data_IF_622570036395
#
_entry.id   IF_622570036395
#
_cell.length_a   1.000
_cell.length_b   1.000
_cell.length_c   1.000
_cell.angle_alpha   90.00
_cell.angle_beta   90.00
_cell.angle_gamma   90.00
#
_symmetry.space_group_name_H-M   'P 1'
#
loop_
_entity.id
_entity.type
_entity.pdbx_description
1 polymer ?
#
# COMPACT_ATOMS: atom_id res chain seq x y z
N UNK A 1 8.69 -21.77 -13.17
CA UNK A 1 7.54 -21.48 -11.95
C UNK A 1 5.95 -21.20 -12.38
N UNK A 2 5.08 -21.70 -11.39
CA UNK A 2 3.57 -21.77 -12.09
C UNK A 2 3.28 -20.97 -11.27
N UNK A 3 2.42 -19.83 -12.20
CA UNK A 3 2.05 -18.82 -11.95
C UNK A 3 0.09 -18.80 -12.53
N UNK A 4 -0.80 -18.52 -11.14
CA UNK A 4 -1.95 -17.88 -11.51
C UNK A 4 -2.78 -17.05 -11.23
N UNK A 5 -3.20 -16.48 -11.77
CA UNK A 5 -3.41 -14.80 -12.01
C UNK A 5 -5.34 -14.99 -12.04
N UNK A 6 -6.74 -14.75 -11.11
CA UNK A 6 -7.04 -14.58 -11.17
C UNK A 6 -8.36 -13.46 -10.71
N UNK A 7 -7.37 -12.36 -11.77
CA UNK A 7 -8.31 -11.31 -12.03
C UNK A 7 -7.66 -10.76 -13.56
N UNK A 8 -8.95 -10.23 -13.56
CA UNK A 8 -8.31 -9.61 -14.87
C UNK A 8 -7.22 -8.60 -15.10
N UNK A 9 -6.16 -9.07 -15.98
CA UNK A 9 -5.03 -8.29 -16.15
C UNK A 9 -4.82 -8.00 -18.00
N UNK A 10 -3.88 -7.36 -18.44
CA UNK A 10 -3.49 -6.64 -19.55
C UNK A 10 -3.05 -7.99 -20.04
N UNK A 11 -3.23 -8.29 -21.36
CA UNK A 11 -2.63 -9.50 -22.10
C UNK A 11 -1.13 -9.67 -22.08
N UNK A 12 -0.44 -8.69 -22.24
CA UNK A 12 0.69 -8.68 -21.91
C UNK A 12 1.55 -9.39 -21.28
N UNK A 13 1.05 -9.31 -19.69
CA UNK A 13 1.67 -9.97 -18.74
C UNK A 13 2.04 -11.15 -19.07
N UNK A 14 1.23 -11.91 -19.44
CA UNK A 14 0.82 -13.17 -19.92
C UNK A 14 1.70 -13.53 -20.39
N UNK A 15 2.40 -13.12 -22.19
CA UNK A 15 2.75 -12.89 -22.88
C UNK A 15 4.33 -12.54 -21.98
N UNK A 16 4.83 -11.48 -21.29
CA UNK A 16 5.82 -11.51 -20.72
C UNK A 16 6.23 -12.48 -19.45
N UNK A 17 5.67 -12.96 -18.30
CA UNK A 17 5.69 -14.49 -17.88
C UNK A 17 6.04 -15.15 -18.79
N UNK A 18 5.79 -15.63 -20.02
CA UNK A 18 5.74 -16.83 -20.77
C UNK A 18 7.21 -17.02 -20.87
N UNK A 19 6.86 -15.64 -21.76
CA UNK A 19 8.67 -15.27 -22.15
C UNK A 19 9.57 -15.46 -20.93
N UNK A 20 9.58 -15.19 -19.90
CA UNK A 20 10.74 -15.42 -18.40
C UNK A 20 10.66 -17.19 -18.13
N UNK A 21 9.75 -17.80 -18.75
CA UNK A 21 9.69 -19.36 -18.80
C UNK A 21 8.57 -19.93 -17.68
N UNK A 22 7.89 -18.87 -17.38
CA UNK A 22 6.73 -18.91 -16.19
C UNK A 22 5.57 -20.05 -17.01
N UNK A 23 5.09 -21.08 -15.90
CA UNK A 23 3.74 -21.42 -16.58
C UNK A 23 2.55 -20.37 -16.32
N UNK A 24 1.79 -20.15 -17.25
CA UNK A 24 0.93 -18.71 -16.45
C UNK A 24 -0.66 -19.82 -17.20
N UNK A 25 -1.66 -19.86 -15.88
CA UNK A 25 -2.89 -19.69 -16.17
C UNK A 25 -3.90 -18.76 -15.83
N UNK A 26 -4.31 -18.36 -16.76
CA UNK A 26 -5.15 -16.52 -16.31
C UNK A 26 -6.44 -16.76 -16.28
N UNK A 27 -6.84 -16.96 -15.28
CA UNK A 27 -9.04 -17.12 -15.10
C UNK A 27 -9.09 -15.89 -14.53
N UNK A 28 -10.06 -15.09 -14.65
CA UNK A 28 -10.67 -13.71 -14.43
C UNK A 28 -11.64 -14.00 -13.29
N UNK A 29 -12.38 -15.28 -13.41
CA UNK A 29 -13.52 -15.70 -12.65
C UNK A 29 -13.85 -16.27 -12.08
N UNK A 30 -12.18 -16.59 -11.37
CA UNK A 30 -12.20 -17.56 -10.23
C UNK A 30 -12.05 -16.91 -8.78
N UNK A 31 -12.85 -17.27 -7.80
CA UNK A 31 -13.28 -16.24 -6.79
C UNK A 31 -13.68 -17.33 -5.61
N UNK A 32 -13.80 -17.80 -4.70
CA UNK A 32 -14.25 -18.19 -3.19
C UNK A 32 -13.81 -19.58 -3.56
N UNK A 33 -14.58 -20.82 -3.53
CA UNK A 33 -14.72 -21.86 -3.61
C UNK A 33 -13.90 -22.38 -5.15
N UNK A 34 -14.28 -21.65 -6.05
CA UNK A 34 -13.13 -21.60 -7.36
C UNK A 34 -12.35 -21.19 -7.21
N UNK A 35 -11.62 -20.22 -6.72
CA UNK A 35 -10.23 -20.05 -6.37
C UNK A 35 -9.84 -21.54 -5.56
N UNK A 36 -10.01 -21.67 -4.55
CA UNK A 36 -9.52 -22.44 -3.76
C UNK A 36 -9.06 -24.01 -4.24
N UNK A 37 -10.14 -24.65 -5.33
CA UNK A 37 -10.05 -25.70 -6.05
C UNK A 37 -8.92 -25.64 -7.26
N UNK A 38 -9.05 -24.04 -7.95
CA UNK A 38 -7.79 -23.74 -8.85
C UNK A 38 -6.72 -24.10 -7.97
N UNK A 39 -6.16 -23.32 -7.14
CA UNK A 39 -4.96 -23.72 -5.73
C UNK A 39 -4.69 -24.66 -5.63
N UNK A 40 -5.66 -25.93 -5.23
CA UNK A 40 -5.47 -26.85 -5.04
C UNK A 40 -4.68 -27.64 -6.44
N UNK A 41 -5.66 -27.70 -7.40
CA UNK A 41 -5.42 -28.89 -8.60
C UNK A 41 -4.06 -27.93 -9.44
N UNK A 42 -4.13 -26.84 -9.61
CA UNK A 42 -2.47 -26.41 -10.22
C UNK A 42 -1.43 -26.25 -9.32
N UNK A 43 -1.78 -26.00 -8.05
CA UNK A 43 -0.55 -25.68 -6.84
C UNK A 43 0.67 -24.79 -7.82
N UNK A 44 0.04 -23.68 -7.76
CA UNK A 44 0.89 -22.29 -7.89
C UNK A 44 2.33 -21.97 -7.02
N UNK A 45 3.12 -21.65 -7.64
CA UNK A 45 4.27 -20.68 -6.92
C UNK A 45 3.82 -19.45 -6.81
N UNK A 46 3.23 -18.93 -7.25
CA UNK A 46 2.70 -17.60 -7.14
C UNK A 46 1.12 -17.42 -7.76
N UNK A 47 0.56 -16.65 -6.62
CA UNK A 47 -0.82 -16.51 -7.35
C UNK A 47 -0.84 -15.12 -7.39
N UNK A 48 -1.50 -14.77 -8.52
CA UNK A 48 -1.93 -12.58 -8.40
C UNK A 48 -3.44 -12.71 -8.72
N UNK A 49 -3.55 -11.49 -7.77
CA UNK A 49 -5.46 -11.06 -7.32
C UNK A 49 -5.31 -9.74 -7.57
N UNK A 50 -6.35 -9.08 -7.84
CA UNK A 50 -6.57 -7.71 -7.96
C UNK A 50 -7.16 -7.35 -7.08
N UNK A 51 -9.01 -7.36 -7.37
CA UNK A 51 -10.12 -7.82 -5.86
C UNK A 51 -10.12 -8.68 -5.67
N UNK A 52 -10.10 -10.07 -5.99
CA UNK A 52 -10.47 -11.49 -5.43
C UNK A 52 -9.39 -11.48 -4.25
N UNK A 53 -10.84 -11.60 -3.45
CA UNK A 53 -10.24 -12.30 -1.85
C UNK A 53 -9.05 -13.69 -1.46
N UNK A 54 -8.34 -13.31 -1.05
CA UNK A 54 -7.72 -14.44 -0.55
C UNK A 54 -7.04 -15.04 1.24
N UNK A 55 -8.43 -15.43 1.44
CA UNK A 55 -8.51 -16.13 2.75
C UNK A 55 -7.42 -16.94 3.19
N UNK A 56 -7.14 -17.87 4.69
CA UNK A 56 -6.09 -18.23 5.23
C UNK A 56 -6.61 -19.96 4.06
N UNK A 57 -8.10 -20.50 3.99
CA UNK A 57 -8.02 -21.65 3.04
C UNK A 57 -7.51 -21.78 1.82
N UNK A 58 -7.03 -20.02 1.27
CA UNK A 58 -6.87 -20.43 -0.02
C UNK A 58 -5.28 -20.64 0.05
N UNK A 59 -4.67 -20.14 1.23
CA UNK A 59 -3.42 -20.02 1.44
C UNK A 59 -2.68 -21.29 2.13
N UNK A 60 -3.81 -22.13 2.61
CA UNK A 60 -3.16 -23.50 2.76
C UNK A 60 -3.45 -24.48 2.02
N UNK A 61 -4.38 -24.18 0.62
CA UNK A 61 -4.61 -25.15 -0.58
C UNK A 61 -3.17 -25.37 -1.10
N UNK A 62 -2.76 -24.19 -1.28
CA UNK A 62 -1.55 -24.39 -2.38
C UNK A 62 0.24 -24.83 -1.51
N UNK A 63 0.47 -26.26 -2.07
CA UNK A 63 1.88 -26.52 -1.46
C UNK A 63 3.28 -25.83 -1.27
N UNK A 64 2.87 -25.53 -2.99
CA UNK A 64 3.80 -24.81 -3.65
C UNK A 64 4.00 -23.21 -3.16
N UNK A 65 2.96 -22.74 -3.18
CA UNK A 65 2.70 -21.28 -2.80
C UNK A 65 3.20 -20.60 -2.46
N UNK A 66 4.21 -19.82 -3.20
CA UNK A 66 5.38 -19.05 -1.77
C UNK A 66 5.14 -17.57 -1.72
N UNK A 67 4.23 -16.99 -3.00
CA UNK A 67 3.73 -15.66 -3.28
C UNK A 67 2.69 -15.32 -3.59
N UNK A 68 2.24 -14.53 -3.09
CA UNK A 68 0.79 -13.56 -3.09
C UNK A 68 1.19 -12.35 -3.66
N UNK A 69 0.30 -12.24 -4.68
CA UNK A 69 0.70 -10.57 -5.19
C UNK A 69 -0.27 -9.87 -5.69
N UNK A 70 -0.52 -8.71 -4.79
CA UNK A 70 -1.80 -7.65 -5.29
C UNK A 70 -1.79 -6.87 -6.11
N UNK A 71 -2.24 -6.88 -7.70
CA UNK A 71 -2.27 -6.49 -8.66
C UNK A 71 -2.81 -4.84 -8.39
N UNK A 72 -2.34 -3.79 -7.56
CA UNK A 72 -2.74 -2.95 -7.06
C UNK A 72 -1.89 -2.04 -5.58
N UNK A 73 -2.53 -1.61 -4.95
CA UNK A 73 -1.43 -0.44 -3.92
C UNK A 73 -1.82 -1.46 -2.92
N UNK A 74 -3.16 -1.53 -2.60
CA UNK A 74 -4.01 -1.86 -1.20
C UNK A 74 -3.91 -3.33 -0.94
N UNK A 75 -4.13 -3.61 0.13
CA UNK A 75 -3.67 -5.58 0.30
C UNK A 75 -5.02 -6.13 1.28
N UNK A 76 -5.87 -5.39 1.38
CA UNK A 76 -7.46 -5.53 2.22
C UNK A 76 -7.87 -6.78 2.11
N UNK A 77 -7.36 -7.34 0.64
CA UNK A 77 -7.59 -8.40 0.05
C UNK A 77 -7.46 -9.74 0.30
N UNK A 78 -6.35 -9.66 0.95
CA UNK A 78 -5.25 -11.10 1.35
C UNK A 78 -5.29 -11.35 2.83
N UNK A 79 -5.38 -12.11 3.52
CA UNK A 79 -5.13 -12.69 4.73
C UNK A 79 -4.32 -12.26 4.95
N UNK A 80 -3.12 -11.25 5.43
CA UNK A 80 -1.87 -11.08 5.76
C UNK A 80 -1.58 -12.16 6.64
N UNK A 81 -1.82 -12.05 7.76
CA UNK A 81 -1.59 -12.49 9.20
C UNK A 81 -1.75 -14.34 8.18
N UNK A 82 -2.40 -14.84 7.79
CA UNK A 82 -2.17 -16.31 7.59
C UNK A 82 -1.33 -16.24 6.37
N UNK A 83 -0.88 -15.55 5.41
CA UNK A 83 0.29 -15.54 4.79
C UNK A 83 1.53 -15.82 5.22
N UNK A 84 1.88 -14.80 6.44
CA UNK A 84 2.92 -14.95 7.19
C UNK A 84 3.23 -16.14 8.38
N UNK A 85 2.19 -16.33 8.49
CA UNK A 85 2.00 -17.68 9.71
C UNK A 85 2.90 -18.92 8.33
N UNK A 86 2.65 -18.39 7.44
CA UNK A 86 2.77 -19.64 5.95
C UNK A 86 3.91 -19.33 5.08
N UNK A 87 4.90 -18.49 5.78
CA UNK A 87 5.99 -17.87 5.16
C UNK A 87 5.49 -17.58 3.36
N UNK A 88 4.81 -17.53 3.48
CA UNK A 88 3.79 -16.57 2.00
C UNK A 88 3.94 -15.52 1.99
N UNK A 89 5.03 -14.72 0.93
CA UNK A 89 5.42 -13.44 0.65
C UNK A 89 4.12 -12.67 0.55
N UNK A 90 3.74 -11.82 0.75
CA UNK A 90 2.53 -11.03 0.16
C UNK A 90 3.51 -9.55 -0.10
N UNK A 91 2.94 -9.48 -1.88
CA UNK A 91 3.63 -7.90 -2.66
C UNK A 91 2.31 -7.59 -3.00
N UNK A 92 2.87 -5.98 -3.36
CA UNK A 92 1.67 -5.02 -4.02
C UNK A 92 2.35 -4.39 -4.85
N UNK A 93 2.03 -3.78 -5.66
CA UNK A 93 2.08 -2.38 -6.49
C UNK A 93 2.21 -0.65 -6.37
N UNK A 94 2.61 -0.96 -5.56
CA UNK A 94 2.93 0.53 -4.79
C UNK A 94 2.88 1.83 -5.55
N UNK A 95 1.84 2.68 -5.83
CA UNK A 95 2.25 4.17 -6.67
C UNK A 95 2.24 3.79 -8.06
N UNK A 96 1.36 3.09 -8.61
CA UNK A 96 1.10 2.63 -10.10
C UNK A 96 -0.02 3.10 -10.29
N UNK A 97 -1.33 3.72 -9.50
CA UNK A 97 -2.41 3.95 -10.11
C UNK A 97 -1.98 5.66 -9.67
N UNK A 98 -0.96 5.93 -8.47
CA UNK A 98 -1.17 7.42 -8.01
C UNK A 98 -1.76 8.55 -9.17
N UNK A 99 -0.89 8.49 -10.19
CA UNK A 99 -1.74 9.78 -11.08
C UNK A 99 -2.81 9.72 -11.50
N UNK A 100 -3.16 8.37 -11.92
CA UNK A 100 -5.08 8.05 -11.41
C UNK A 100 -5.77 8.80 -10.86
N UNK A 101 -5.19 8.26 -9.93
CA UNK A 101 -6.33 8.81 -8.53
C UNK A 101 -5.87 10.45 -8.44
N UNK A 102 -5.07 10.51 -8.61
CA UNK A 102 -4.70 12.54 -8.81
C UNK A 102 -5.63 13.19 -9.74
N UNK A 103 -5.85 12.61 -10.90
CA UNK A 103 -6.50 12.88 -12.03
C UNK A 103 -8.30 12.99 -11.17
N UNK A 104 -8.53 11.90 -10.83
CA UNK A 104 -9.81 11.72 -10.42
C UNK A 104 -10.18 13.15 -9.31
N UNK A 105 -8.76 13.30 -8.21
CA UNK A 105 -9.03 14.08 -6.78
C UNK A 105 -9.22 15.55 -7.85
N UNK A 106 -8.62 15.83 -8.37
CA UNK A 106 -8.41 17.09 -9.22
C UNK A 106 -10.04 17.53 -10.04
N UNK A 107 -10.62 16.56 -10.68
CA UNK A 107 -11.69 15.87 -11.45
C UNK A 107 -12.86 16.04 -10.56
N UNK A 108 -12.83 15.65 -8.73
CA UNK A 108 -14.03 16.41 -8.04
C UNK A 108 -13.61 17.60 -7.37
N UNK A 109 -12.51 17.92 -7.44
CA UNK A 109 -12.55 19.60 -7.09
C UNK A 109 -12.62 20.68 -8.14
N UNK A 110 -12.38 20.72 -9.46
CA UNK A 110 -13.31 21.31 -10.79
C UNK A 110 -14.29 20.77 -10.50
N UNK A 111 -15.38 19.66 -10.35
CA UNK A 111 -16.65 19.27 -10.28
C UNK A 111 -17.28 19.92 -9.63
N UNK A 112 -16.69 20.23 -7.85
CA UNK A 112 -17.65 20.79 -7.22
C UNK A 112 -17.44 22.22 -6.76
N UNK A 113 -16.53 22.98 -8.06
CA UNK A 113 -16.64 24.69 -7.84
C UNK A 113 -17.10 24.59 -8.96
N UNK A 114 -17.28 24.14 -10.35
CA UNK A 114 -18.12 24.16 -11.82
C UNK A 114 -19.77 23.60 -11.95
N UNK A 115 -19.83 22.61 -10.76
CA UNK A 115 -21.25 22.10 -10.35
C UNK A 115 -20.93 21.64 -12.30
N UNK A 116 -20.28 20.42 -13.07
CA UNK A 116 -20.11 20.12 -14.30
C UNK A 116 -21.21 19.25 -14.09
N UNK A 117 -21.46 18.17 -13.05
CA UNK A 117 -22.42 17.08 -13.34
C UNK A 117 -23.78 17.87 -13.42
N UNK A 118 -23.79 18.72 -11.90
CA UNK A 118 -25.34 19.55 -12.37
C UNK A 118 -25.45 20.09 -13.66
N UNK A 119 -24.61 20.98 -14.54
CA UNK A 119 -24.98 21.07 -15.54
C UNK A 119 -25.32 20.24 -16.38
N UNK A 120 -25.01 19.35 -16.54
CA UNK A 120 -25.29 18.09 -17.21
C UNK A 120 -26.33 17.33 -17.47
N UNK A 121 -26.87 17.17 -15.82
CA UNK A 121 -28.04 17.02 -15.74
C UNK A 121 -29.28 17.78 -16.08
N UNK A 122 -28.88 18.95 -16.15
CA UNK A 122 -29.99 20.18 -16.15
C UNK A 122 -30.25 20.34 -17.38
N UNK A 123 -28.89 20.21 -18.70
CA UNK A 123 -29.05 20.39 -20.11
C UNK A 123 -29.82 19.21 -20.62
N UNK A 124 -29.53 17.96 -19.88
CA UNK A 124 -30.14 16.53 -20.67
C UNK A 124 -31.49 16.48 -20.01
N UNK A 125 -32.60 17.26 -19.34
CA UNK A 125 -33.50 17.56 -18.39
C UNK A 125 -33.90 19.05 -19.54
N UNK A 126 -33.81 19.20 -20.63
CA UNK A 126 -34.17 20.45 -21.33
C UNK A 126 -34.10 21.61 -20.52
N UNK A 127 -33.72 21.51 -19.19
CA UNK A 127 -33.88 23.13 -18.51
C UNK A 127 -31.79 23.91 -19.09
N UNK A 128 -32.12 25.16 -18.87
CA UNK A 128 -31.79 26.43 -18.94
C UNK A 128 -31.39 27.14 -17.74
N UNK A 129 -30.64 27.23 -17.06
CA UNK A 129 -30.13 27.90 -15.81
C UNK A 129 -28.65 28.22 -15.66
N UNK A 130 -28.61 29.31 -16.23
CA UNK A 130 -26.96 29.99 -16.52
C UNK A 130 -27.00 30.73 -14.97
N UNK A 131 -28.11 30.98 -14.65
CA UNK A 131 -27.71 31.94 -13.69
C UNK A 131 -27.81 31.11 -12.33
N UNK A 132 -28.54 30.07 -12.02
CA UNK A 132 -28.58 29.25 -10.76
C UNK A 132 -26.89 28.60 -10.37
N UNK A 133 -26.56 28.07 -11.63
CA UNK A 133 -25.07 27.08 -12.36
C UNK A 133 -23.98 27.54 -11.96
N UNK A 134 -24.15 28.77 -12.94
CA UNK A 134 -23.00 29.78 -12.86
C UNK A 134 -22.02 30.45 -12.09
N UNK A 135 -22.43 30.07 -10.80
CA UNK A 135 -21.84 30.75 -9.47
C UNK A 135 -20.76 29.74 -8.98
N UNK A 136 -19.60 29.79 -9.69
CA UNK A 136 -18.20 29.48 -9.10
C UNK A 136 -17.02 30.43 -8.36
N UNK A 137 -16.67 30.01 -7.57
CA UNK A 137 -15.68 30.67 -6.88
C UNK A 137 -13.99 30.53 -7.58
N UNK A 138 -14.11 29.66 -8.05
CA UNK A 138 -12.60 29.47 -9.29
C UNK A 138 -11.91 28.64 -8.41
N UNK A 139 -10.53 27.98 -8.42
CA UNK A 139 -9.13 27.07 -7.72
C UNK A 139 -8.12 28.15 -7.37
N UNK A 140 -7.82 29.02 -8.53
CA UNK A 140 -6.91 29.87 -7.83
C UNK A 140 -6.83 30.86 -7.40
N UNK A 141 -5.41 30.31 -6.21
CA UNK A 141 -5.58 31.92 -4.98
C UNK A 141 -5.80 31.19 -4.20
N UNK A 142 -6.98 29.88 -4.32
CA UNK A 142 -7.49 29.28 -2.52
C UNK A 142 -6.18 28.31 -2.24
N UNK A 143 -6.43 27.64 -1.42
CA UNK A 143 -5.66 26.92 0.24
C UNK A 143 -6.12 25.83 -0.10
N UNK A 144 -5.30 24.69 -0.58
CA UNK A 144 -6.12 23.29 -0.18
C UNK A 144 -5.33 22.29 0.52
N UNK A 145 -5.85 22.05 2.17
CA UNK A 145 -5.13 20.98 2.89
C UNK A 145 -5.24 19.63 2.21
N UNK A 146 -3.95 18.84 2.53
CA UNK A 146 -3.35 17.79 2.13
C UNK A 146 -3.04 17.02 3.27
N UNK A 147 -4.06 16.15 3.81
CA UNK A 147 -3.87 15.12 4.46
C UNK A 147 -3.22 13.59 3.77
N UNK A 148 -1.85 13.28 4.23
CA UNK A 148 -0.62 13.17 3.20
C UNK A 148 -0.44 12.90 2.49
N UNK A 149 1.24 12.87 2.58
CA UNK A 149 1.74 12.91 1.28
C UNK A 149 3.05 12.12 0.91
N UNK A 150 1.84 11.24 0.44
CA UNK A 150 2.59 9.71 -0.01
C UNK A 150 2.41 9.81 -1.59
N UNK A 151 2.82 8.43 -2.35
CA UNK A 151 2.72 8.82 -3.84
C UNK A 151 1.66 9.50 -4.20
N UNK A 152 0.53 9.09 -3.75
CA UNK A 152 -0.80 10.01 -4.50
C UNK A 152 -1.16 11.73 -4.29
N UNK A 153 -0.69 11.61 -2.92
CA UNK A 153 -0.97 12.96 -2.18
C UNK A 153 -0.02 13.87 -3.09
N UNK A 154 1.70 13.62 -3.23
CA UNK A 154 2.50 14.54 -3.82
C UNK A 154 2.12 14.52 -5.64
N UNK A 155 1.61 13.55 -6.13
CA UNK A 155 0.78 13.91 -7.43
C UNK A 155 -0.68 15.06 -7.35
N UNK A 156 -1.05 14.98 -6.22
CA UNK A 156 -2.39 16.15 -5.95
C UNK A 156 -1.46 17.56 -6.09
N UNK A 157 -0.80 17.58 -5.17
CA UNK A 157 0.18 18.43 -4.45
C UNK A 157 0.73 19.07 -6.11
N UNK A 158 1.12 18.73 -6.59
CA UNK A 158 1.97 19.16 -8.27
C UNK A 158 0.81 19.57 -9.31
N UNK A 159 -0.56 18.97 -9.18
CA UNK A 159 -1.39 19.26 -9.85
C UNK A 159 -2.34 20.53 -9.53
N UNK A 160 -2.56 20.39 -8.15
CA UNK A 160 -3.09 21.73 -7.54
C UNK A 160 -2.44 22.98 -7.68
N UNK A 161 -1.15 23.07 -7.04
CA UNK A 161 0.11 24.38 -7.76
C UNK A 161 0.07 24.77 -9.22
N UNK A 162 -0.54 23.21 -10.33
CA UNK A 162 -0.59 24.36 -11.73
C UNK A 162 -1.55 24.54 -11.81
N UNK A 163 -2.64 24.54 -10.71
CA UNK A 163 -3.97 25.22 -10.79
C UNK A 163 -3.71 26.87 -9.94
N UNK A 164 -2.96 26.87 -9.26
CA UNK A 164 -2.11 27.90 -8.95
C UNK A 164 -2.96 27.98 -7.57
N UNK A 165 -3.37 27.36 -6.88
CA UNK A 165 -3.67 26.86 -5.75
C UNK A 165 -2.01 27.00 -4.09
N UNK A 166 -3.05 27.56 -3.39
CA UNK A 166 -1.45 27.60 -2.12
C UNK A 166 -2.03 26.27 -0.98
N UNK A 167 -0.86 25.69 -1.25
CA UNK A 167 -0.84 24.09 -0.42
C UNK A 167 -0.57 24.15 0.74
N UNK A 168 -1.26 23.59 2.10
CA UNK A 168 -1.05 23.09 3.03
C UNK A 168 -0.62 21.51 3.10
N UNK A 169 0.19 21.16 3.55
CA UNK A 169 0.15 19.52 4.32
C UNK A 169 0.53 19.31 5.21
N UNK A 170 -0.02 18.19 5.73
CA UNK A 170 0.08 17.55 7.08
C UNK A 170 0.06 15.98 6.12
N UNK A 171 1.14 15.46 7.37
CA UNK A 171 1.83 14.08 6.82
C UNK A 171 3.24 13.36 7.87
N UNK A 172 2.63 12.38 8.56
CA UNK A 172 4.00 12.11 9.53
C UNK A 172 5.11 11.67 9.18
N UNK A 173 5.21 11.83 8.29
CA UNK A 173 7.02 11.37 7.74
C UNK A 173 7.49 12.42 6.83
N UNK A 174 6.97 13.56 6.54
CA UNK A 174 7.34 14.69 5.36
C UNK A 174 8.02 15.22 6.33
N UNK A 175 9.27 15.40 5.79
CA UNK A 175 10.45 16.47 6.38
C UNK A 175 10.34 17.49 5.98
N UNK A 176 10.83 18.89 6.51
CA UNK A 176 10.99 20.15 5.97
C UNK A 176 11.16 20.39 4.50
N UNK A 177 12.42 19.39 4.38
CA UNK A 177 13.18 19.64 2.89
C UNK A 177 12.00 19.53 1.86
N UNK A 178 11.21 18.30 2.22
CA UNK A 178 10.73 17.75 0.90
C UNK A 178 9.19 18.63 0.95
N UNK A 179 8.72 19.44 1.96
CA UNK A 179 7.97 20.16 1.88
C UNK A 179 8.26 21.37 0.89
N UNK A 180 9.35 21.71 1.07
CA UNK A 180 10.28 22.74 0.63
C UNK A 180 10.43 22.68 -0.84
N UNK A 181 10.95 21.59 -1.35
CA UNK A 181 10.81 20.74 -2.61
C UNK A 181 9.46 21.03 -3.44
N UNK A 182 8.42 20.41 -3.13
CA UNK A 182 7.09 20.37 -3.13
C UNK A 182 6.68 22.10 -3.30
N UNK A 183 7.10 22.81 -3.02
CA UNK A 183 6.69 24.38 -3.09
C UNK A 183 5.50 24.29 -2.12
N UNK A 184 5.27 23.59 -0.79
CA UNK A 184 4.03 24.26 0.29
C UNK A 184 4.24 24.13 1.77
N UNK A 185 3.36 24.87 2.04
CA UNK A 185 3.63 25.05 3.98
C UNK A 185 3.54 23.37 4.75
N UNK A 186 4.37 22.81 4.82
CA UNK A 186 4.15 22.05 5.90
C UNK A 186 3.43 22.33 7.64
N UNK A 187 2.59 21.85 7.82
CA UNK A 187 1.84 21.88 9.02
C UNK A 187 2.05 21.02 10.08
N UNK A 188 2.48 20.89 11.41
CA UNK A 188 2.18 20.20 12.71
C UNK A 188 1.22 19.29 12.79
N UNK A 189 0.11 19.64 12.37
CA UNK A 189 -1.18 19.03 12.63
C UNK A 189 -1.88 18.99 11.57
N UNK A 190 -2.99 18.18 11.63
CA UNK A 190 -4.35 18.15 10.79
C UNK A 190 -5.01 19.36 10.51
N UNK A 191 -5.39 19.51 12.04
CA UNK A 191 -6.13 20.87 11.83
C UNK A 191 -5.47 21.99 11.83
N UNK A 192 -3.99 22.42 11.78
CA UNK A 192 -3.31 23.46 10.98
C UNK A 192 -3.12 23.48 9.95
N UNK A 193 -3.47 22.28 8.93
CA UNK A 193 -3.40 22.16 7.37
C UNK A 193 -5.23 22.56 7.16
N UNK A 194 -6.09 22.43 7.81
CA UNK A 194 -7.50 22.36 7.81
C UNK A 194 -7.97 24.63 8.03
N UNK A 195 -7.04 24.84 9.34
CA UNK A 195 -7.73 25.73 9.89
C UNK A 195 -7.86 27.23 8.58
N UNK A 196 -9.12 27.47 8.03
CA UNK A 196 -9.48 28.39 6.71
C UNK A 196 -8.92 28.11 5.43
N UNK A 197 -8.50 26.29 5.14
CA UNK A 197 -8.86 25.99 3.85
C UNK A 197 -10.16 25.95 3.32
N UNK A 198 -9.99 26.44 2.25
CA UNK A 198 -10.81 26.63 1.10
C UNK A 198 -11.30 24.82 0.47
N UNK A 199 -10.57 24.16 0.85
CA UNK A 199 -10.73 22.65 0.03
C UNK A 199 -10.00 21.93 0.92
N UNK A 200 -10.34 20.67 1.35
CA UNK A 200 -9.45 19.40 1.82
C UNK A 200 -9.61 18.22 1.01
N UNK A 201 -8.55 17.60 0.86
CA UNK A 201 -8.43 16.26 -0.03
C UNK A 201 -7.78 15.19 1.12
N UNK A 202 -7.80 14.15 0.51
CA UNK A 202 -7.37 13.18 1.85
C UNK A 202 -6.42 11.46 1.08
N UNK A 203 -5.37 11.63 1.82
CA UNK A 203 -4.47 10.56 0.68
C UNK A 203 -3.97 9.66 1.86
N UNK A 204 -4.25 9.12 2.94
CA UNK A 204 -4.23 8.90 4.07
C UNK A 204 -4.83 7.28 4.38
N UNK A 205 -4.18 5.89 4.50
CA UNK A 205 -4.28 4.21 4.53
C UNK A 205 -5.47 5.03 5.73
N UNK A 206 -6.51 3.31 5.63
CA UNK A 206 -6.95 3.67 6.77
C UNK A 206 -6.42 2.38 7.93
N UNK A 207 -6.63 2.67 8.89
CA UNK A 207 -6.01 2.10 10.29
C UNK A 207 -6.59 2.92 11.42
N UNK A 208 -5.88 2.22 12.69
CA UNK A 208 -6.93 2.40 13.71
C UNK A 208 -6.58 3.89 13.97
N UNK A 209 -5.25 4.60 13.74
CA UNK A 209 -5.07 6.30 13.89
C UNK A 209 -5.66 7.01 12.89
N UNK A 210 -5.73 6.24 11.62
CA UNK A 210 -6.66 7.31 10.35
C UNK A 210 -8.06 7.40 10.48
N UNK A 211 -8.42 6.02 11.20
CA UNK A 211 -10.26 6.25 11.01
C UNK A 211 -10.93 7.35 11.83
N UNK A 212 -11.73 7.98 10.99
CA UNK A 212 -12.38 8.76 11.42
C UNK A 212 -11.44 10.39 11.64
N UNK A 213 -10.51 10.25 11.31
CA UNK A 213 -9.67 11.41 11.45
C UNK A 213 -10.19 12.73 10.91
N UNK A 214 -10.69 12.71 9.85
CA UNK A 214 -11.26 13.66 9.66
C UNK A 214 -12.88 14.04 10.19
N UNK A 215 -12.75 14.49 11.53
CA UNK A 215 -13.85 14.44 12.04
C UNK A 215 -14.76 15.90 12.03
N UNK A 216 -15.36 16.31 13.25
CA UNK A 216 -16.22 17.46 13.25
C UNK A 216 -15.26 18.36 13.45
N UNK A 217 -14.47 18.35 14.10
CA UNK A 217 -13.17 19.33 14.69
C UNK A 217 -12.23 19.74 13.08
N UNK A 218 -12.09 19.15 12.35
CA UNK A 218 -11.30 18.96 11.18
C UNK A 218 -12.60 20.02 10.25
N UNK A 219 -13.58 19.28 9.90
CA UNK A 219 -14.51 20.04 8.97
C UNK A 219 -14.51 21.18 9.31
N UNK A 220 -14.98 21.93 10.67
CA UNK A 220 -15.40 22.97 11.17
C UNK A 220 -14.08 23.99 11.11
N UNK A 221 -12.69 23.58 10.99
CA UNK A 221 -11.69 24.40 10.97
C UNK A 221 -11.94 24.20 9.11
N UNK A 222 -12.74 24.60 8.08
CA UNK A 222 -12.68 24.48 7.06
C UNK A 222 -13.15 25.85 6.63
N UNK A 223 -13.00 26.51 5.96
CA UNK A 223 -13.89 27.85 5.36
C UNK A 223 -15.38 27.45 5.07
N UNK A 224 -16.35 27.95 6.02
CA UNK A 224 -18.02 27.80 5.00
C UNK A 224 -18.05 27.83 3.53
N UNK A 225 -18.54 26.53 2.97
CA UNK A 225 -18.76 26.36 1.78
C UNK A 225 -17.35 25.54 1.18
N UNK A 226 -16.60 25.12 1.85
CA UNK A 226 -15.13 24.23 1.60
C UNK A 226 -15.61 23.45 0.77
N UNK A 227 -14.61 22.50 0.12
CA UNK A 227 -14.74 21.29 -0.76
C UNK A 227 -13.98 19.91 0.20
N UNK A 228 -14.62 18.79 0.49
CA UNK A 228 -13.59 17.87 1.05
C UNK A 228 -13.60 17.11 -0.11
N UNK A 229 -12.61 16.46 -0.59
CA UNK A 229 -12.53 15.31 -1.20
C UNK A 229 -11.70 14.00 -0.58
N UNK A 230 -12.28 12.73 -0.69
CA UNK A 230 -12.15 11.37 -0.59
C UNK A 230 -11.97 10.62 -1.69
N UNK A 231 -10.68 10.37 -1.53
CA UNK A 231 -10.47 9.22 -2.93
C UNK A 231 -9.58 8.24 -2.28
N UNK A 232 -9.28 7.80 -0.74
CA UNK A 232 -8.68 7.08 -0.26
C UNK A 232 -9.09 6.13 0.15
N UNK A 233 -9.89 6.18 1.53
CA UNK A 233 -11.14 5.17 2.06
C UNK A 233 -11.94 5.59 2.80
N UNK A 234 -13.23 5.34 2.63
CA UNK A 234 -14.01 5.32 3.01
C UNK A 234 -13.83 5.93 4.76
N UNK A 235 -13.76 5.28 5.41
CA UNK A 235 -13.99 5.13 7.01
C UNK A 235 -12.73 6.59 7.67
N UNK A 236 -11.63 7.01 6.39
CA UNK A 236 -10.86 8.25 7.13
C UNK A 236 -11.69 9.51 7.31
N UNK A 237 -12.53 9.43 6.77
CA UNK A 237 -13.71 10.61 6.99
C UNK A 237 -15.04 10.29 7.88
N UNK A 238 -15.26 11.05 8.62
CA UNK A 238 -16.23 10.30 9.85
C UNK A 238 -17.40 11.18 8.67
N UNK A 239 -18.32 10.15 8.24
CA UNK A 239 -19.20 10.45 6.58
C UNK A 239 -20.56 11.02 7.88
N UNK A 240 -20.78 10.90 9.59
CA UNK A 240 -21.98 11.56 10.00
C UNK A 240 -21.55 12.91 10.72
N UNK A 241 -20.30 13.23 11.00
CA UNK A 241 -19.24 14.37 10.94
C UNK A 241 -19.88 15.37 9.13
N UNK A 242 -19.68 14.81 8.36
CA UNK A 242 -19.16 15.65 7.20
C UNK A 242 -20.31 15.57 6.84
N UNK A 243 -21.66 14.80 6.97
CA UNK A 243 -23.41 15.37 6.81
C UNK A 243 -23.51 16.25 7.51
N UNK A 244 -23.23 16.31 8.33
CA UNK A 244 -23.24 17.96 9.52
C UNK A 244 -22.94 18.86 9.16
N UNK A 245 -21.37 19.13 8.54
CA UNK A 245 -20.92 20.59 8.08
C UNK A 245 -21.31 20.61 6.73
N UNK A 246 -22.08 19.40 5.90
CA UNK A 246 -22.93 20.32 4.68
C UNK A 246 -24.18 20.61 5.18
N UNK A 247 -24.63 20.43 6.05
CA UNK A 247 -26.02 21.01 6.27
C UNK A 247 -25.88 22.27 7.28
N UNK A 248 -24.70 22.56 8.29
CA UNK A 248 -24.43 23.45 8.45
C UNK A 248 -23.79 24.38 8.27
N UNK A 249 -23.25 24.38 7.53
CA UNK A 249 -21.86 24.82 6.78
C UNK A 249 -21.85 25.16 5.67
N UNK A 250 -22.62 24.61 5.03
CA UNK A 250 -22.50 24.81 3.35
C UNK A 250 -21.73 24.00 2.30
N UNK A 251 -21.14 22.88 3.15
CA UNK A 251 -20.02 22.19 2.23
C UNK A 251 -20.48 20.99 1.42
N UNK A 252 -19.46 20.60 0.50
CA UNK A 252 -19.68 20.37 -0.69
C UNK A 252 -18.07 18.94 -0.46
N UNK A 253 -18.76 18.04 -1.03
CA UNK A 253 -17.92 16.74 -1.07
C UNK A 253 -18.02 15.90 -2.36
N UNK A 254 -16.59 15.84 -2.72
CA UNK A 254 -16.17 14.47 -3.99
C UNK A 254 -15.61 13.51 -3.06
N UNK A 255 -16.21 12.14 -3.26
CA UNK A 255 -16.30 11.03 -3.21
C UNK A 255 -15.75 10.19 -3.62
N UNK A 256 -14.88 9.16 -3.71
CA UNK A 256 -14.75 8.08 -4.50
C UNK A 256 -14.51 6.65 -3.80
N UNK A 257 -14.74 6.73 -2.23
CA UNK A 257 -14.82 5.70 -1.38
C UNK A 257 -16.22 6.24 -0.14
N UNK A 258 -16.87 5.29 -0.05
CA UNK A 258 -17.41 5.10 1.17
C UNK A 258 -17.73 4.18 2.67
N UNK A 259 -17.97 4.73 3.42
CA UNK A 259 -17.36 3.41 4.80
C UNK A 259 -18.39 2.29 4.37
N UNK A 260 -19.00 2.07 3.86
CA UNK A 260 -20.10 0.65 3.86
C UNK A 260 -20.46 0.49 1.78
N UNK A 261 -18.89 0.81 1.67
CA UNK A 261 -19.28 0.01 -0.09
C UNK A 261 -19.45 -1.11 -0.50
N UNK A 262 -20.46 -1.90 -1.24
CA UNK A 262 -21.13 -2.68 -1.51
C UNK A 262 -19.96 -3.27 -2.47
N UNK A 263 -20.26 -4.82 -1.76
CA UNK A 263 -19.14 -5.84 -3.00
C UNK A 263 -19.26 -5.54 -5.08
N UNK A 264 -18.03 -5.72 -5.46
CA UNK A 264 -17.71 -5.04 -6.81
C UNK A 264 -18.88 -5.58 -7.47
N UNK A 265 -19.64 -6.76 -7.36
CA UNK A 265 -20.29 -7.57 -7.74
C UNK A 265 -22.20 -7.04 -7.96
N UNK A 266 -22.28 -5.93 -6.75
CA UNK A 266 -23.54 -5.30 -6.40
C UNK A 266 -23.99 -4.50 -7.61
N UNK A 267 -25.29 -4.24 -7.85
CA UNK A 267 -25.53 -3.26 -8.98
C UNK A 267 -27.07 -1.95 -8.35
N UNK A 268 -26.47 -2.19 -7.11
CA UNK A 268 -27.39 -1.04 -6.40
C UNK A 268 -26.69 -0.59 -5.16
N UNK A 269 -26.52 0.72 -4.64
CA UNK A 269 -25.93 0.98 -4.39
C UNK A 269 -26.72 2.36 -3.13
N UNK A 270 -27.90 1.62 -2.18
CA UNK A 270 -28.49 2.40 -1.32
C UNK A 270 -28.24 3.44 0.11
N UNK A 271 -26.72 4.72 -0.26
CA UNK A 271 -26.07 5.00 0.71
C UNK A 271 -26.80 6.49 0.65
N UNK A 272 -27.66 6.36 1.96
CA UNK A 272 -28.29 8.08 2.04
C UNK A 272 -27.05 9.22 1.85
N UNK A 273 -25.47 9.03 2.32
CA UNK A 273 -24.77 10.08 1.80
C UNK A 273 -24.32 10.23 0.05
N UNK A 274 -24.14 8.96 -0.36
CA UNK A 274 -24.42 9.34 -1.65
C UNK A 274 -25.46 9.96 -2.70
N UNK A 275 -26.71 9.68 -1.80
CA UNK A 275 -27.96 10.67 -2.88
C UNK A 275 -27.81 12.46 -2.19
N UNK A 276 -26.93 12.73 -1.25
CA UNK A 276 -27.01 14.09 -1.44
C UNK A 276 -26.48 14.71 -1.95
N UNK A 277 -27.44 15.61 -2.70
CA UNK A 277 -27.09 16.96 -3.74
C UNK A 277 -25.95 17.78 -3.53
N UNK A 278 -25.18 17.60 -2.42
CA UNK A 278 -24.24 18.26 -2.17
C UNK A 278 -22.78 17.39 -2.40
N UNK A 279 -23.02 15.69 -2.48
CA UNK A 279 -22.31 15.63 -2.91
C UNK A 279 -21.57 15.10 -4.38
N UNK A 280 -20.44 14.74 -5.09
CA UNK A 280 -20.67 13.83 -6.41
C UNK A 280 -20.01 12.46 -5.96
N UNK A 281 -20.43 11.36 -6.36
CA UNK A 281 -19.79 10.84 -6.40
C UNK A 281 -19.14 9.61 -6.81
N UNK A 282 -18.52 9.16 -6.94
CA UNK A 282 -17.78 8.62 -8.05
C UNK A 282 -18.09 7.07 -7.39
N UNK A 283 -17.47 5.54 -7.86
CA UNK A 283 -18.11 4.28 -7.44
C UNK A 283 -16.28 3.81 -7.75
N UNK A 284 -15.86 4.19 -6.66
CA UNK A 284 -14.00 3.65 -6.38
C UNK A 284 -13.55 2.91 -7.76
N UNK A 285 -13.60 4.19 -8.81
CA UNK A 285 -12.85 4.18 -9.89
C UNK A 285 -11.66 4.80 -9.76
N UNK A 286 -11.03 5.75 -8.65
CA UNK A 286 -9.68 6.15 -8.68
C UNK A 286 -9.07 5.52 -9.44
N UNK A 287 -8.48 4.53 -9.38
CA UNK A 287 -7.13 3.67 -9.82
C UNK A 287 -7.66 3.00 -11.45
N UNK A 288 -9.09 3.33 -11.95
CA UNK A 288 -9.63 2.73 -13.30
C UNK A 288 -9.53 3.52 -14.38
N UNK A 289 -7.83 3.57 -14.87
CA UNK A 289 -7.65 3.42 -16.36
C UNK A 289 -7.01 2.97 -17.08
N UNK A 290 -6.43 3.15 -17.88
CA UNK A 290 -5.86 1.92 -18.98
C UNK A 290 -4.03 2.27 -18.27
N UNK A 291 -3.46 3.47 -18.20
CA UNK A 291 -2.80 3.97 -17.99
C UNK A 291 -2.13 3.32 -16.43
N UNK A 292 -2.72 3.22 -15.59
CA UNK A 292 -2.94 2.60 -13.87
C UNK A 292 -2.77 1.43 -14.15
N UNK A 293 -3.99 0.45 -15.00
CA UNK A 293 -3.54 -1.08 -15.37
C UNK A 293 -2.53 -1.55 -15.80
N UNK A 294 -2.26 -0.71 -17.32
CA UNK A 294 -1.28 -1.15 -17.55
C UNK A 294 0.19 -1.29 -16.80
N UNK A 295 0.36 0.13 -15.86
CA UNK A 295 1.55 0.25 -14.99
C UNK A 295 1.51 -0.99 -13.68
N UNK A 296 0.07 -1.06 -13.46
CA UNK A 296 0.30 -2.23 -12.26
C UNK A 296 0.54 -3.32 -12.59
N UNK A 297 -0.12 -3.85 -13.94
CA UNK A 297 0.34 -5.15 -15.03
C UNK A 297 2.09 -5.39 -14.69
N UNK A 298 2.74 -4.29 -15.06
CA UNK A 298 3.93 -4.32 -15.58
C UNK A 298 4.63 -4.37 -14.62
N UNK A 299 4.11 -3.59 -13.64
CA UNK A 299 5.33 -4.14 -11.97
C UNK A 299 4.47 -5.21 -11.42
N UNK A 300 3.66 -6.04 -11.92
CA UNK A 300 3.23 -7.25 -11.31
C UNK A 300 4.08 -8.44 -11.85
N UNK A 301 4.67 -7.63 -13.43
CA UNK A 301 5.15 -9.26 -14.27
C UNK A 301 6.74 -8.82 -13.55
N UNK A 302 7.08 -7.82 -13.20
CA UNK A 302 8.45 -7.76 -12.67
C UNK A 302 8.56 -8.20 -10.91
N UNK A 303 7.87 -8.44 -10.59
CA UNK A 303 7.49 -8.48 -8.78
C UNK A 303 8.03 -9.79 -9.18
N UNK A 304 7.31 -10.55 -10.07
CA UNK A 304 7.48 -12.54 -10.67
C UNK A 304 8.73 -12.73 -11.00
N UNK A 305 9.34 -11.82 -12.53
CA UNK A 305 10.63 -12.08 -12.85
C UNK A 305 11.72 -11.51 -11.81
N UNK A 306 11.67 -10.54 -10.79
CA UNK A 306 12.87 -10.74 -9.51
C UNK A 306 12.04 -11.66 -9.09
N UNK A 307 11.37 -12.35 -8.05
CA UNK A 307 11.27 -13.16 -7.12
C UNK A 307 11.79 -14.76 -7.54
N UNK A 308 11.70 -14.48 -9.18
CA UNK A 308 12.20 -15.95 -9.66
C UNK A 308 13.77 -15.74 -9.86
N UNK A 309 14.28 -14.58 -10.14
CA UNK A 309 15.88 -14.62 -10.33
C UNK A 309 16.27 -14.32 -8.79
N UNK A 310 16.00 -14.26 -7.51
CA UNK A 310 16.46 -13.96 -6.54
C UNK A 310 15.91 -14.18 -4.92
N UNK A 311 14.94 -15.00 -5.31
CA UNK A 311 14.06 -15.60 -4.23
C UNK A 311 13.14 -14.34 -3.31
N UNK A 312 13.45 -13.30 -3.48
CA UNK A 312 13.16 -12.03 -2.85
C UNK A 312 12.20 -11.62 -3.73
N UNK A 313 11.20 -11.27 -3.25
CA UNK A 313 9.94 -10.50 -4.03
C UNK A 313 10.06 -9.07 -3.47
N UNK A 314 10.09 -8.21 -4.80
CA UNK A 314 9.90 -6.74 -3.94
C UNK A 314 8.43 -6.40 -3.69
N UNK A 315 8.60 -4.98 -2.79
CA UNK A 315 7.68 -4.50 -2.83
C UNK A 315 6.68 -5.42 -1.33
N UNK A 316 7.11 -6.52 -0.75
CA UNK A 316 6.74 -7.22 0.34
C UNK A 316 6.55 -6.28 1.35
N UNK A 317 4.86 -6.81 1.51
CA UNK A 317 4.20 -6.26 2.60
C UNK A 317 4.09 -6.69 4.12
N UNK A 318 5.08 -7.93 4.24
CA UNK A 318 4.60 -8.63 5.30
C UNK A 318 6.01 -9.50 5.99
N UNK A 319 6.78 -8.41 5.80
CA UNK A 319 8.01 -9.12 6.26
C UNK A 319 8.42 -8.29 7.57
N UNK A 320 8.76 -8.53 8.76
CA UNK A 320 9.15 -7.86 9.79
C UNK A 320 10.15 -6.89 9.36
N UNK A 321 9.71 -5.48 9.73
CA UNK A 321 10.36 -4.55 9.23
C UNK A 321 12.06 -4.68 9.99
N UNK A 322 12.09 -5.04 10.91
CA UNK A 322 12.99 -5.13 12.10
C UNK A 322 13.19 -6.61 12.58
N UNK A 323 14.38 -7.13 12.46
CA UNK A 323 14.57 -8.78 13.53
C UNK A 323 14.46 -8.37 14.48
N UNK A 324 13.95 -9.57 15.54
CA UNK A 324 13.22 -9.47 16.90
C UNK A 324 14.46 -10.10 17.28
N UNK A 325 15.87 -10.19 16.46
CA UNK A 325 17.29 -10.92 17.35
C UNK A 325 18.12 -9.58 18.17
N UNK A 326 18.15 -9.84 19.45
CA UNK A 326 19.14 -9.28 20.46
C UNK A 326 20.24 -9.20 20.33
N UNK A 327 21.11 -9.97 19.62
CA UNK A 327 22.42 -10.03 19.20
C UNK A 327 23.37 -10.27 18.03
N UNK A 328 24.30 -9.89 17.96
CA UNK A 328 25.06 -10.74 16.46
C UNK A 328 26.29 -11.40 16.93
N UNK A 329 26.12 -12.54 16.24
CA UNK A 329 27.04 -13.59 16.79
C UNK A 329 27.63 -13.69 15.04
N UNK A 330 29.05 -13.00 15.54
CA UNK A 330 30.23 -12.58 14.29
C UNK A 330 31.19 -13.92 14.34
N UNK A 331 31.44 -14.84 13.23
CA UNK A 331 32.20 -15.98 13.08
C UNK A 331 32.67 -16.41 11.88
N UNK A 332 34.23 -15.30 12.00
CA UNK A 332 35.05 -15.67 10.98
C UNK A 332 35.75 -17.41 11.30
N UNK A 333 35.20 -17.56 10.10
CA UNK A 333 36.10 -19.50 9.66
C UNK A 333 36.24 -19.80 8.22
N UNK A 334 37.11 -21.03 7.56
CA UNK A 334 37.38 -21.55 7.03
C UNK A 334 36.24 -21.98 6.15
N UNK A 335 36.38 -21.66 4.86
CA UNK A 335 35.17 -21.76 3.84
C UNK A 335 35.50 -23.11 3.01
N UNK A 336 34.54 -24.24 4.75
CA UNK A 336 34.53 -25.41 4.12
C UNK A 336 33.29 -26.32 4.49
N UNK A 337 33.21 -27.21 3.97
CA UNK A 337 31.70 -28.01 4.01
C UNK A 337 31.81 -28.53 5.63
N UNK A 338 30.69 -28.14 6.27
CA UNK A 338 29.83 -28.72 7.40
C UNK A 338 30.44 -27.42 8.40
N UNK A 339 31.12 -26.56 8.99
CA UNK A 339 31.60 -25.34 9.47
C UNK A 339 30.30 -24.94 9.85
N UNK A 340 29.73 -24.15 9.23
CA UNK A 340 28.44 -23.62 9.46
C UNK A 340 27.32 -24.42 10.08
N UNK A 341 27.45 -25.91 9.78
CA UNK A 341 26.56 -26.82 10.30
C UNK A 341 26.78 -27.34 11.91
N UNK A 342 28.31 -27.34 11.63
CA UNK A 342 28.68 -27.26 13.32
C UNK A 342 28.04 -25.96 14.10
N UNK A 343 28.48 -24.57 13.81
CA UNK A 343 27.73 -23.50 14.51
C UNK A 343 26.39 -23.10 14.29
N UNK A 344 25.77 -23.91 13.46
CA UNK A 344 23.98 -23.99 13.99
C UNK A 344 23.63 -25.10 15.03
N UNK A 345 24.34 -25.97 14.92
CA UNK A 345 23.75 -27.33 15.99
C UNK A 345 24.32 -26.43 17.26
N UNK A 346 25.35 -26.34 17.78
CA UNK A 346 26.12 -25.26 18.83
C UNK A 346 24.72 -24.24 19.30
N UNK A 347 24.42 -23.59 18.67
CA UNK A 347 23.59 -22.78 18.83
C UNK A 347 22.10 -23.35 19.17
N UNK A 348 21.68 -24.35 18.40
CA UNK A 348 20.56 -25.50 18.55
C UNK A 348 20.58 -26.12 19.97
N UNK A 349 21.67 -26.61 20.40
CA UNK A 349 21.53 -27.22 21.51
C UNK A 349 21.66 -26.02 22.67
N UNK A 350 22.25 -25.00 22.57
CA UNK A 350 22.11 -23.92 23.49
C UNK A 350 20.58 -23.17 23.40
N UNK A 351 19.56 -24.05 22.85
CA UNK A 351 18.25 -23.27 22.45
C UNK A 351 18.37 -22.07 22.33
N UNK A 352 19.29 -21.63 21.53
CA UNK A 352 19.34 -20.35 20.39
C UNK A 352 18.75 -20.45 19.06
N UNK A 353 17.62 -19.26 19.02
CA UNK A 353 17.47 -19.03 17.86
C UNK A 353 18.05 -17.90 17.05
N UNK A 354 17.93 -18.75 15.59
CA UNK A 354 18.68 -17.67 14.54
C UNK A 354 17.65 -17.59 13.79
N UNK A 355 17.64 -15.90 14.07
CA UNK A 355 16.45 -15.10 13.22
C UNK A 355 16.78 -14.69 11.58
N UNK A 356 18.35 -14.28 11.55
CA UNK A 356 18.93 -13.84 10.32
C UNK A 356 20.53 -14.02 10.26
N UNK A 357 20.63 -15.29 8.73
CA UNK A 357 21.87 -15.22 8.40
C UNK A 357 22.88 -15.09 6.82
N UNK A 358 23.55 -14.43 7.60
CA UNK A 358 24.55 -13.91 6.22
C UNK A 358 25.82 -14.59 6.49
N UNK A 359 26.58 -15.40 5.29
CA UNK A 359 27.45 -15.67 5.41
C UNK A 359 28.64 -15.29 4.17
N UNK A 360 29.54 -13.85 4.34
CA UNK A 360 29.94 -13.51 3.46
C UNK A 360 31.27 -14.24 3.42
N UNK A 361 31.75 -14.47 1.78
CA UNK A 361 32.99 -15.33 1.69
C UNK A 361 34.09 -14.13 0.81
N UNK A 362 35.30 -14.15 1.85
CA UNK A 362 36.29 -13.27 0.75
C UNK A 362 37.09 -13.79 0.06
N UNK A 363 37.89 -13.08 -0.68
CA UNK A 363 38.92 -13.25 -2.04
C UNK A 363 39.45 -14.77 -1.93
N UNK A 364 39.14 -15.45 -3.08
CA UNK A 364 39.90 -16.73 -3.09
C UNK A 364 39.33 -17.85 -2.17
N UNK A 365 37.86 -18.01 -1.68
CA UNK A 365 37.18 -18.58 -0.98
C UNK A 365 38.19 -20.00 -0.35
N UNK A 366 38.95 -19.13 0.53
CA UNK A 366 39.75 -20.17 1.78
C UNK A 366 38.66 -19.86 3.29
N UNK A 367 38.33 -18.36 3.34
CA UNK A 367 37.46 -17.98 4.50
C UNK A 367 36.29 -17.35 4.06
N UNK A 368 35.20 -17.34 5.23
CA UNK A 368 34.08 -16.38 4.94
C UNK A 368 33.54 -16.50 6.62
N UNK A 369 32.84 -14.97 6.59
CA UNK A 369 32.48 -14.55 7.89
C UNK A 369 30.86 -14.98 7.90
N UNK A 370 30.21 -15.41 8.91
CA UNK A 370 29.14 -15.96 9.41
C UNK A 370 28.71 -14.59 10.37
N UNK A 371 27.68 -13.55 9.30
CA UNK A 371 27.15 -13.08 10.41
C UNK A 371 25.22 -12.94 10.97
N UNK A 372 25.48 -13.50 12.38
CA UNK A 372 24.26 -15.03 12.41
C UNK A 372 23.47 -13.91 13.93
N UNK A 373 22.55 -13.76 13.56
CA UNK A 373 21.46 -12.56 14.28
C UNK A 373 20.77 -13.46 15.17
N UNK A 374 20.43 -13.61 16.23
CA UNK A 374 20.33 -14.54 17.58
C UNK A 374 19.26 -13.80 17.96
N UNK A 375 18.01 -14.94 18.82
CA UNK A 375 17.25 -14.32 19.77
C UNK A 375 17.64 -13.53 21.01
N UNK A 376 18.60 -14.39 21.61
CA UNK A 376 19.43 -14.54 22.89
C UNK A 376 21.02 -14.54 22.12
N UNK A 377 21.72 -13.71 23.57
CA UNK A 377 22.95 -13.90 23.88
C UNK A 377 23.58 -15.77 23.64
N UNK A 378 24.64 -16.38 22.83
CA UNK A 378 25.00 -17.61 23.11
C UNK A 378 25.75 -17.43 24.57
N UNK A 379 25.34 -18.59 25.19
CA UNK A 379 25.91 -19.03 26.71
C UNK A 379 27.59 -18.39 26.21
N UNK A 380 28.39 -18.08 26.91
CA UNK A 380 29.90 -18.04 27.43
C UNK A 380 30.36 -19.62 26.61
N UNK A 381 29.86 -20.69 27.27
CA UNK A 381 30.58 -21.80 27.00
C UNK A 381 30.08 -22.34 25.67
N UNK A 382 28.93 -22.56 25.28
CA UNK A 382 29.08 -22.57 23.93
C UNK A 382 29.36 -22.22 22.58
N UNK A 383 30.08 -20.80 23.34
CA UNK A 383 31.43 -19.89 22.44
C UNK A 383 32.63 -20.41 22.37
N UNK A 384 33.06 -20.56 23.81
CA UNK A 384 34.00 -21.52 23.99
C UNK A 384 34.04 -23.28 23.18
N UNK A 385 33.26 -23.74 23.11
CA UNK A 385 33.01 -24.96 22.14
C UNK A 385 33.35 -24.59 21.33
N UNK A 386 32.22 -23.61 20.59
CA UNK A 386 32.40 -23.60 19.02
C UNK A 386 33.79 -22.99 18.89
N UNK A 387 34.72 -22.35 19.44
CA UNK A 387 35.93 -22.01 19.63
C UNK A 387 37.04 -22.72 19.47
N UNK A 388 36.99 -24.19 19.77
CA UNK A 388 37.85 -25.08 19.98
C UNK A 388 37.86 -26.10 18.90
N UNK A 389 37.24 -25.89 17.73
CA UNK A 389 37.26 -26.33 16.19
C UNK A 389 38.39 -25.68 15.24
N UNK A 390 39.65 -26.01 14.86
CA UNK A 390 40.12 -25.89 14.34
C UNK A 390 40.00 -24.66 13.00
N UNK A 391 38.91 -24.94 12.36
CA UNK A 391 38.27 -24.02 11.39
C UNK A 391 37.71 -22.72 11.46
N UNK A 392 37.68 -22.61 12.64
CA UNK A 392 36.81 -21.34 13.65
C UNK A 392 37.99 -20.15 14.26
N UNK A 393 38.09 -19.10 13.41
CA UNK A 393 39.24 -18.30 13.74
C UNK A 393 39.00 -17.06 14.62
N UNK A 394 37.76 -17.09 14.32
CA UNK A 394 37.51 -15.88 15.76
C UNK A 394 36.01 -16.12 15.43
N UNK A 395 35.37 -15.59 16.73
CA UNK A 395 34.09 -15.62 17.48
C UNK A 395 33.84 -14.25 18.11
N UNK A 396 32.81 -13.11 18.04
CA UNK A 396 32.67 -12.06 18.48
C UNK A 396 30.92 -12.02 18.99
N UNK A 397 30.35 -11.32 19.91
CA UNK A 397 28.82 -11.62 20.29
C UNK A 397 29.04 -9.74 20.47
N UNK A 398 28.03 -9.70 19.93
CA UNK A 398 27.65 -8.21 19.72
C UNK A 398 25.78 -8.12 20.48
N UNK A 399 25.74 -7.46 21.39
CA UNK A 399 24.55 -6.96 21.77
C UNK A 399 23.76 -5.92 20.85
N UNK A 400 22.99 -5.78 20.43
CA UNK A 400 22.43 -5.16 19.51
C UNK A 400 21.34 -4.33 20.48
N UNK A 401 21.44 -2.51 20.05
CA UNK A 401 21.00 -1.78 21.19
C UNK A 401 19.36 -2.01 20.23
N UNK A 402 18.19 -1.46 21.23
CA UNK A 402 17.08 -0.55 20.96
C UNK A 402 17.39 0.26 20.24
N UNK A 403 17.18 -0.02 18.93
CA UNK A 403 17.13 1.25 17.70
C UNK A 403 15.62 1.67 17.52
#
# INVERSE_FOLDING_TARGET
MRVLIADKLPPFVVNRLEAAGCAVRLDADLNGDTLLDAVRADDPEVLVVRSTKVTADHLAAGRSLSLVIRAGAGVNTIDLAAASRRGVFVSNCPGKNAIAVAELTIGHLINLDRRIADNVAALRSGKWDKKGLGKARGLFGRTLAVLGAGKIGREVIKRARAFGMQVRVWDKVITAEEAEELGVARCETALEACLGAHALTVHLPLNDATRGLVSTELLNALQPGAYVVNTARGGVVDEAALREAIASRGLRAGLDVYEHEPPASAKVFEDSLAQETSIYGTHHVGASTDQASDSVAAETARIVEVYQATGRPPNCVNIAERSPATHLLVVRHADRVGVLAGILDALRAADTNVQEMENIVFTGAEAACAQIHCDKAPDADVVAEMARDEAIFAITVVALGDG
#
